data_IF_615421532710
#
_entry.id   IF_615421532710
#
_cell.length_a   1.000
_cell.length_b   1.000
_cell.length_c   1.000
_cell.angle_alpha   90.00
_cell.angle_beta   90.00
_cell.angle_gamma   90.00
#
_symmetry.space_group_name_H-M   'P 1'
#
loop_
_entity.id
_entity.type
_entity.pdbx_description
1 polymer ?
#
# COMPACT_ATOMS: atom_id res chain seq x y z
N UNK A 1 -13.65 4.24 21.66
CA UNK A 1 -12.04 4.56 22.08
C UNK A 1 -11.14 5.03 21.00
N UNK A 2 -11.23 6.45 20.77
CA UNK A 2 -10.11 6.82 19.55
C UNK A 2 -9.04 6.73 19.87
N UNK A 3 -8.14 6.06 20.10
CA UNK A 3 -6.71 6.48 20.44
C UNK A 3 -5.21 6.87 18.93
N UNK A 4 -5.46 8.20 19.55
CA UNK A 4 -4.41 8.65 18.89
C UNK A 4 -2.88 8.51 19.66
N UNK A 5 -1.49 8.51 18.54
CA UNK A 5 -0.52 8.98 19.32
C UNK A 5 -0.55 9.59 21.13
N UNK A 6 -0.02 8.66 21.46
CA UNK A 6 -0.62 9.15 23.27
C UNK A 6 0.19 10.69 23.49
N UNK A 7 -0.96 11.71 23.69
CA UNK A 7 -0.31 12.81 24.15
C UNK A 7 0.42 12.50 25.41
N UNK A 8 1.76 13.09 25.57
CA UNK A 8 2.30 12.68 27.00
C UNK A 8 2.09 12.70 28.47
N UNK A 9 1.90 11.76 29.32
CA UNK A 9 1.27 11.60 30.87
C UNK A 9 1.76 13.09 31.48
N UNK A 10 0.52 13.69 31.85
CA UNK A 10 1.15 14.96 32.69
C UNK A 10 1.83 14.22 33.84
N UNK A 11 2.98 15.04 34.07
CA UNK A 11 3.80 14.65 34.92
C UNK A 11 3.02 14.55 36.59
N UNK A 12 3.13 13.23 37.22
CA UNK A 12 2.40 13.66 38.55
C UNK A 12 2.75 14.49 39.41
N UNK A 13 2.27 15.65 39.62
CA UNK A 13 2.26 16.51 40.95
C UNK A 13 3.23 16.47 42.27
N UNK A 14 4.22 16.75 42.83
CA UNK A 14 5.08 16.58 43.45
C UNK A 14 4.33 16.52 44.94
N UNK A 15 4.55 15.74 45.99
CA UNK A 15 4.23 15.63 47.47
C UNK A 15 4.33 17.45 48.31
N UNK A 16 3.80 18.18 47.56
CA UNK A 16 3.25 19.79 48.10
C UNK A 16 2.74 20.48 47.09
N UNK A 17 1.59 20.54 47.09
CA UNK A 17 0.77 21.54 46.57
C UNK A 17 0.57 21.68 44.98
N UNK A 18 1.15 20.27 44.10
CA UNK A 18 0.96 20.40 42.70
C UNK A 18 -0.24 19.58 42.04
N UNK A 19 -0.52 20.52 41.54
CA UNK A 19 -1.49 20.03 40.62
C UNK A 19 -1.24 18.96 39.71
N UNK A 20 -1.82 17.84 39.37
CA UNK A 20 -1.58 17.29 38.43
C UNK A 20 -1.55 17.97 37.03
N UNK A 21 -0.17 17.67 35.82
CA UNK A 21 -0.52 18.66 34.61
C UNK A 21 -1.50 17.52 34.31
N UNK A 22 -2.42 18.92 33.20
CA UNK A 22 -3.90 18.66 32.46
C UNK A 22 -3.34 17.75 31.40
N UNK A 23 -3.84 16.63 31.49
CA UNK A 23 -3.32 15.76 30.16
C UNK A 23 -3.13 15.85 28.90
N UNK A 24 -2.23 15.82 28.19
CA UNK A 24 -2.44 16.72 26.26
C UNK A 24 -4.00 16.47 26.05
N UNK A 25 -4.49 17.24 25.30
CA UNK A 25 -5.38 17.04 24.58
C UNK A 25 -5.89 15.90 23.76
N UNK A 26 -6.78 14.99 23.73
CA UNK A 26 -6.80 13.58 22.79
C UNK A 26 -6.40 14.53 21.08
N UNK A 27 -5.25 13.71 20.88
CA UNK A 27 -4.78 14.15 19.23
C UNK A 27 -5.72 14.02 18.60
N UNK A 28 -5.47 14.60 17.12
CA UNK A 28 -6.56 14.33 16.27
C UNK A 28 -6.07 12.94 15.33
N UNK A 29 -6.62 12.96 14.23
CA UNK A 29 -6.72 11.99 13.66
C UNK A 29 -5.56 11.68 13.34
N UNK A 30 -5.02 10.15 13.43
CA UNK A 30 -3.66 9.53 12.88
C UNK A 30 -3.17 9.75 11.45
N UNK A 31 -3.05 11.15 11.23
CA UNK A 31 -2.80 11.37 9.47
C UNK A 31 -1.42 11.52 9.37
N UNK A 32 -1.14 10.80 8.07
CA UNK A 32 0.29 11.17 7.53
C UNK A 32 -0.19 11.77 6.22
N UNK A 33 0.49 13.28 5.82
CA UNK A 33 0.75 13.82 4.51
C UNK A 33 1.09 12.55 3.27
N UNK A 34 0.96 12.23 2.58
CA UNK A 34 1.13 11.57 1.04
C UNK A 34 2.16 12.67 0.21
N UNK A 35 3.10 11.73 0.19
CA UNK A 35 3.87 12.67 -1.06
C UNK A 35 3.71 11.64 -2.42
N UNK A 36 4.28 12.53 -3.66
CA UNK A 36 5.07 11.64 -4.61
C UNK A 36 3.34 11.30 -5.39
N UNK A 37 2.12 11.57 -5.02
CA UNK A 37 1.40 11.36 -6.10
C UNK A 37 0.41 11.76 -7.31
N UNK A 38 1.08 13.07 -7.63
CA UNK A 38 1.02 14.11 -8.75
C UNK A 38 2.19 12.65 -9.99
N UNK A 39 1.23 12.18 -10.91
CA UNK A 39 1.31 11.95 -12.47
C UNK A 39 3.11 12.13 -12.68
N UNK A 40 3.98 13.48 -12.41
CA UNK A 40 4.78 13.61 -12.59
C UNK A 40 6.09 13.23 -11.91
N UNK A 41 5.38 13.11 -10.47
CA UNK A 41 6.61 11.77 -10.25
C UNK A 41 5.93 10.59 -9.71
N UNK A 42 5.48 9.93 -11.28
CA UNK A 42 5.20 8.57 -11.46
C UNK A 42 4.52 8.05 -10.56
N UNK A 43 3.39 8.62 -9.93
CA UNK A 43 1.76 8.48 -9.45
C UNK A 43 2.05 7.43 -7.80
N UNK A 44 3.24 7.37 -7.14
CA UNK A 44 3.60 6.70 -6.30
C UNK A 44 3.65 7.10 -5.27
N UNK A 45 2.36 6.79 -3.89
CA UNK A 45 2.69 7.28 -2.75
C UNK A 45 3.74 7.01 -1.51
N UNK A 46 3.90 8.41 -0.93
CA UNK A 46 4.93 8.11 -0.40
C UNK A 46 5.03 8.94 1.28
N UNK A 47 5.40 8.39 2.03
CA UNK A 47 5.08 8.80 3.80
C UNK A 47 6.78 9.03 4.24
N UNK A 48 6.51 10.31 4.70
CA UNK A 48 8.04 10.07 5.68
C UNK A 48 7.98 9.11 6.53
N UNK A 49 9.42 8.41 6.86
CA UNK A 49 9.43 7.18 7.93
C UNK A 49 11.00 7.24 7.99
N UNK A 50 11.46 7.25 9.58
CA UNK A 50 12.81 6.42 9.57
C UNK A 50 13.08 5.23 10.54
N UNK A 51 13.75 4.42 10.51
CA UNK A 51 13.71 3.03 11.03
C UNK A 51 14.74 3.57 12.45
N UNK A 52 14.03 3.15 13.22
CA UNK A 52 14.62 3.38 14.74
C UNK A 52 15.32 4.99 14.70
N UNK A 53 16.52 5.50 15.25
CA UNK A 53 17.06 6.60 15.12
C UNK A 53 17.97 6.88 13.89
N UNK A 54 17.40 5.92 12.41
CA UNK A 54 17.53 6.63 11.61
C UNK A 54 17.06 7.68 10.62
N UNK A 55 17.90 8.10 9.56
CA UNK A 55 17.73 9.32 8.81
C UNK A 55 15.83 9.13 8.72
N UNK A 56 14.96 10.43 8.16
CA UNK A 56 13.93 10.44 8.09
C UNK A 56 14.13 9.95 6.41
N UNK A 57 13.13 9.43 5.85
CA UNK A 57 13.39 8.99 4.26
C UNK A 57 11.64 8.94 3.51
N UNK A 58 11.81 9.12 2.28
CA UNK A 58 10.28 8.75 1.83
C UNK A 58 10.33 7.26 1.87
N UNK A 59 9.14 6.70 1.79
CA UNK A 59 9.01 5.09 1.81
C UNK A 59 7.49 4.98 1.26
N UNK A 60 7.41 4.38 -0.20
CA UNK A 60 6.39 4.04 -0.73
C UNK A 60 5.56 3.30 0.18
N UNK A 61 4.26 3.03 0.14
CA UNK A 61 3.27 2.98 0.72
C UNK A 61 2.52 2.04 -0.55
N UNK A 62 2.92 0.77 -0.29
CA UNK A 62 2.60 -0.03 -1.50
C UNK A 62 1.43 -1.13 -1.04
N UNK A 63 0.59 -1.17 -1.09
CA UNK A 63 -0.85 -1.89 -0.81
C UNK A 63 -0.68 -3.31 -1.46
N UNK A 64 -0.06 -3.57 -2.43
CA UNK A 64 0.21 -5.01 -3.33
C UNK A 64 1.34 -5.90 -2.61
N UNK A 65 1.93 -5.46 -0.90
CA UNK A 65 2.93 -6.08 -0.54
C UNK A 65 2.80 -5.83 1.11
N UNK A 66 3.15 -6.75 1.79
CA UNK A 66 3.54 -6.63 3.25
C UNK A 66 4.87 -6.45 3.75
N UNK A 67 5.55 -6.13 2.99
CA UNK A 67 7.12 -5.88 2.77
C UNK A 67 7.34 -4.71 3.92
N UNK A 68 8.34 -4.86 4.71
CA UNK A 68 9.32 -3.37 5.23
C UNK A 68 10.88 -3.35 4.43
N UNK A 69 10.79 -2.79 3.56
CA UNK A 69 12.27 -2.97 3.16
C UNK A 69 12.66 -1.93 2.42
N UNK A 70 14.53 -1.36 2.97
CA UNK A 70 14.55 -0.04 2.79
C UNK A 70 16.39 -0.37 2.25
N UNK A 71 16.52 0.24 1.19
CA UNK A 71 18.04 0.65 1.06
C UNK A 71 18.84 0.61 2.10
N UNK A 72 19.96 0.07 2.20
CA UNK A 72 20.75 0.24 2.78
C UNK A 72 21.56 1.44 3.11
N UNK A 73 21.14 2.59 2.43
CA UNK A 73 21.66 3.71 1.93
C UNK A 73 20.39 4.88 2.57
N UNK A 74 19.07 4.21 3.08
CA UNK A 74 18.19 4.87 3.77
C UNK A 74 18.04 4.31 5.48
N UNK A 75 18.93 3.57 6.34
CA UNK A 75 19.26 3.14 7.00
C UNK A 75 20.31 3.50 8.08
N UNK A 76 20.00 3.61 9.64
CA UNK A 76 21.74 4.17 10.04
C UNK A 76 21.96 2.16 10.53
N UNK A 77 23.29 1.61 10.12
CA UNK A 77 23.21 0.05 9.92
C UNK A 77 23.58 0.42 11.94
N UNK A 78 24.55 1.24 12.40
CA UNK A 78 24.97 1.49 13.83
C UNK A 78 23.47 1.30 14.54
N UNK A 79 22.20 1.46 14.41
CA UNK A 79 21.29 1.78 15.18
C UNK A 79 20.13 0.18 14.93
N UNK A 80 20.84 -0.56 14.02
CA UNK A 80 19.94 -1.98 13.44
C UNK A 80 21.02 -2.97 14.87
N UNK A 81 20.00 -3.89 15.38
CA UNK A 81 20.34 -4.72 16.19
C UNK A 81 21.16 -6.30 15.40
N UNK A 82 21.07 -7.03 16.07
CA UNK A 82 21.90 -8.36 15.47
C UNK A 82 21.04 -8.46 14.57
N UNK A 83 21.67 -8.82 12.73
CA UNK A 83 21.24 -9.09 11.51
C UNK A 83 20.50 -10.54 11.42
N UNK A 84 19.92 -10.93 11.16
CA UNK A 84 18.64 -12.11 10.89
C UNK A 84 19.20 -12.93 9.48
N UNK A 85 18.13 -12.96 8.88
CA UNK A 85 18.22 -13.97 7.90
C UNK A 85 18.27 -13.08 6.22
N UNK A 86 19.18 -14.04 5.47
CA UNK A 86 19.15 -13.35 4.32
C UNK A 86 18.16 -14.11 2.87
N UNK A 87 17.36 -13.10 2.12
CA UNK A 87 16.27 -13.60 1.37
C UNK A 87 16.42 -12.59 0.36
N UNK A 88 14.83 -12.92 -0.09
CA UNK A 88 14.98 -12.38 -1.59
C UNK A 88 13.20 -11.90 -0.99
N UNK A 89 12.95 -11.18 -1.86
CA UNK A 89 11.22 -10.62 -2.23
C UNK A 89 10.91 -10.12 -3.88
N UNK A 90 10.03 -10.66 -4.37
CA UNK A 90 9.60 -10.00 -5.69
C UNK A 90 8.59 -9.28 -5.77
N UNK A 91 9.06 -8.28 -6.62
CA UNK A 91 7.33 -7.08 -7.08
C UNK A 91 7.62 -7.19 -8.90
N UNK A 92 6.13 -7.19 -9.22
CA UNK A 92 5.80 -6.86 -10.57
C UNK A 92 5.51 -7.92 -11.08
N UNK A 93 5.08 -7.95 -12.48
CA UNK A 93 5.26 -8.85 -13.51
C UNK A 93 6.08 -9.83 -13.70
N UNK A 94 6.47 -11.31 -14.44
CA UNK A 94 7.58 -11.23 -15.34
C UNK A 94 7.96 -10.64 -15.98
N UNK A 95 7.76 -9.71 -17.02
CA UNK A 95 8.25 -8.79 -18.08
C UNK A 95 8.37 -7.63 -17.48
N UNK A 96 8.18 -7.37 -15.92
CA UNK A 96 8.49 -6.01 -14.90
C UNK A 96 9.19 -6.40 -13.85
N UNK A 97 9.84 -7.19 -13.71
CA UNK A 97 10.29 -7.89 -12.48
C UNK A 97 11.12 -7.04 -11.48
N UNK A 98 10.82 -6.32 -10.23
CA UNK A 98 12.03 -6.35 -9.48
C UNK A 98 12.53 -7.69 -8.33
N UNK A 99 13.95 -7.33 -7.93
CA UNK A 99 13.89 -8.40 -6.95
C UNK A 99 14.82 -8.26 -6.23
N UNK A 100 14.55 -7.79 -4.74
CA UNK A 100 15.19 -7.38 -3.87
C UNK A 100 15.83 -8.39 -2.98
N UNK A 101 16.57 -8.42 -2.69
CA UNK A 101 18.10 -9.39 -1.76
C UNK A 101 17.99 -8.33 -0.79
N UNK A 102 17.48 -9.27 0.42
CA UNK A 102 17.95 -8.25 1.72
C UNK A 102 18.24 -9.10 3.18
N UNK A 103 18.42 -8.27 4.39
CA UNK A 103 19.13 -9.15 5.61
C UNK A 103 17.82 -8.62 6.52
N UNK A 104 17.24 -9.52 7.32
CA UNK A 104 16.37 -9.37 8.53
C UNK A 104 16.58 -8.49 9.25
N UNK A 105 16.23 -7.27 9.90
CA UNK A 105 16.36 -6.81 11.24
C UNK A 105 15.17 -6.73 12.24
N UNK A 106 15.82 -6.52 12.92
CA UNK A 106 13.98 -5.92 14.40
C UNK A 106 14.60 -4.97 14.46
N UNK A 107 13.44 -3.76 14.12
CA UNK A 107 13.59 -2.50 14.00
C UNK A 107 12.12 -1.47 14.50
N UNK A 108 12.22 -0.59 15.18
CA UNK A 108 10.52 0.21 15.15
C UNK A 108 10.64 1.28 13.79
N UNK A 109 9.81 1.05 13.43
CA UNK A 109 9.05 1.89 11.88
C UNK A 109 8.63 3.73 13.03
N UNK A 110 9.03 4.60 12.91
CA UNK A 110 8.69 5.67 12.96
C UNK A 110 8.09 6.99 12.13
N UNK A 111 7.08 7.14 12.04
CA UNK A 111 6.20 7.80 11.13
C UNK A 111 5.83 9.19 11.68
N UNK A 112 6.72 9.65 12.78
CA UNK A 112 6.19 10.99 13.52
C UNK A 112 5.50 10.86 14.17
N UNK A 113 4.93 12.47 15.20
CA UNK A 113 4.03 12.78 15.72
C UNK A 113 3.56 11.82 17.02
N UNK A 114 4.23 10.53 17.32
CA UNK A 114 4.24 9.26 18.53
C UNK A 114 3.20 8.36 17.47
N UNK A 115 3.73 7.83 16.07
CA UNK A 115 3.20 7.13 15.41
C UNK A 115 4.18 6.24 15.64
N UNK A 116 4.51 5.20 16.09
CA UNK A 116 5.34 3.92 16.23
C UNK A 116 4.76 2.81 16.24
N UNK A 117 5.40 1.74 15.05
CA UNK A 117 5.33 0.58 15.70
C UNK A 117 5.82 -0.22 16.66
N UNK A 118 5.40 -1.34 16.98
CA UNK A 118 6.19 -2.32 17.93
C UNK A 118 7.57 -2.87 17.28
N UNK A 119 8.41 -3.39 17.88
CA UNK A 119 9.48 -3.99 17.36
C UNK A 119 9.12 -4.90 16.64
N UNK A 120 9.48 -5.16 15.17
CA UNK A 120 8.92 -5.79 13.52
C UNK A 120 10.16 -5.87 12.38
N UNK A 121 9.88 -6.83 12.01
CA UNK A 121 11.01 -7.49 10.67
C UNK A 121 10.60 -6.38 9.90
N UNK A 122 12.08 -5.90 9.92
CA UNK A 122 12.11 -5.49 8.05
C UNK A 122 13.38 -5.77 7.28
N UNK A 123 13.13 -6.06 6.23
CA UNK A 123 14.58 -6.30 5.25
C UNK A 123 15.44 -4.75 4.95
N UNK A 124 16.61 -5.35 4.81
CA UNK A 124 18.01 -4.17 4.97
C UNK A 124 18.18 -4.59 3.35
N UNK A 125 17.72 -3.85 1.89
CA UNK A 125 18.13 -4.41 1.01
C UNK A 125 19.84 -4.41 0.49
N UNK A 126 20.66 -5.40 0.05
CA UNK A 126 21.75 -5.30 -0.26
C UNK A 126 22.03 -5.33 -1.60
N UNK A 127 20.94 -6.07 -2.66
CA UNK A 127 21.73 -5.94 -3.73
C UNK A 127 19.90 -5.86 -4.30
N UNK A 128 19.35 -5.40 -5.31
CA UNK A 128 18.46 -5.31 -6.19
C UNK A 128 18.62 -5.43 -7.89
N UNK A 129 17.72 -6.11 -8.30
CA UNK A 129 17.52 -6.45 -9.52
C UNK A 129 16.14 -6.32 -10.61
N UNK A 130 16.34 -5.51 -11.82
CA UNK A 130 15.30 -5.61 -12.49
C UNK A 130 15.29 -6.01 -13.96
N UNK A 131 14.47 -6.96 -14.09
CA UNK A 131 14.42 -7.71 -15.07
C UNK A 131 15.73 -8.43 -15.25
N UNK A 132 16.32 -8.97 -14.53
CA UNK A 132 17.36 -9.95 -14.01
C UNK A 132 18.94 -9.01 -14.09
N UNK A 133 18.70 -7.72 -14.76
CA UNK A 133 19.80 -6.62 -14.57
C UNK A 133 19.90 -6.11 -12.69
N UNK A 134 21.29 -5.88 -12.65
CA UNK A 134 21.50 -5.54 -11.16
C UNK A 134 21.25 -4.20 -11.40
N UNK A 135 20.41 -3.08 -10.47
CA UNK A 135 20.71 -1.63 -10.00
C UNK A 135 20.71 -1.84 -8.81
N UNK A 136 20.95 -0.34 -8.78
CA UNK A 136 20.72 0.62 -7.28
C UNK A 136 19.94 0.63 -6.90
N UNK A 137 19.55 -0.46 -5.37
CA UNK A 137 18.44 -0.09 -4.55
C UNK A 137 18.50 1.63 -4.36
N UNK A 138 17.05 2.17 -4.11
CA UNK A 138 16.61 3.77 -3.83
C UNK A 138 15.71 3.47 -3.38
N UNK A 139 14.69 2.69 -3.72
CA UNK A 139 13.47 3.04 -2.53
C UNK A 139 13.24 2.39 -1.47
N UNK A 140 12.30 2.90 -0.68
CA UNK A 140 11.86 2.21 0.65
C UNK A 140 10.44 1.88 0.33
N UNK A 141 9.72 0.59 0.38
CA UNK A 141 8.49 0.23 0.66
C UNK A 141 8.04 -0.28 1.98
N UNK A 142 6.90 0.31 2.47
CA UNK A 142 5.69 -0.25 3.46
C UNK A 142 4.58 -0.79 2.40
N UNK A 143 4.71 -2.08 2.55
CA UNK A 143 3.81 -2.81 2.75
C UNK A 143 2.55 -3.10 3.26
N UNK A 144 1.66 -2.59 2.84
CA UNK A 144 0.31 -2.45 3.86
C UNK A 144 -1.29 -3.10 3.27
N UNK A 145 -0.56 -3.84 3.15
CA UNK A 145 -1.81 -5.53 2.39
C UNK A 145 -1.69 -6.57 3.32
N UNK A 146 -3.05 -7.10 3.38
CA UNK A 146 -3.38 -8.13 4.61
C UNK A 146 -3.64 -9.86 3.69
N UNK A 147 -3.78 -9.53 2.70
CA UNK A 147 -3.85 -11.26 1.96
C UNK A 147 -2.67 -10.93 0.82
N UNK A 148 -1.68 -10.73 0.69
CA UNK A 148 -0.71 -10.51 0.05
C UNK A 148 0.34 -11.28 -0.02
N UNK A 149 1.32 -11.75 -1.16
CA UNK A 149 2.18 -12.92 -0.89
C UNK A 149 3.28 -12.96 0.49
N UNK A 150 2.84 -14.26 1.48
CA UNK A 150 3.13 -14.33 2.53
C UNK A 150 5.06 -14.90 2.46
N UNK A 151 5.70 -14.09 2.14
CA UNK A 151 7.26 -14.91 2.47
C UNK A 151 7.26 -15.08 3.90
N UNK A 152 8.42 -15.66 4.07
CA UNK A 152 8.37 -15.99 6.50
C UNK A 152 8.23 -14.83 6.97
N UNK A 153 9.36 -14.10 6.05
CA UNK A 153 9.82 -13.02 7.11
C UNK A 153 9.08 -11.46 7.02
N UNK A 154 7.49 -11.63 6.22
CA UNK A 154 6.62 -10.30 6.30
C UNK A 154 5.12 -10.55 6.00
N UNK A 155 5.10 -11.66 7.23
CA UNK A 155 3.40 -12.34 7.51
C UNK A 155 2.57 -11.35 7.99
N UNK A 156 2.81 -9.90 8.21
CA UNK A 156 2.19 -9.06 8.47
C UNK A 156 2.61 -7.39 8.14
N UNK A 157 1.58 -6.50 7.60
CA UNK A 157 2.28 -5.02 7.44
C UNK A 157 2.57 -4.29 8.66
N UNK A 158 3.22 -3.79 8.27
CA UNK A 158 4.06 -2.62 9.38
C UNK A 158 2.89 -1.98 10.60
N UNK A 159 1.61 -1.14 9.23
CA UNK A 159 0.67 -0.88 9.89
C UNK A 159 -0.31 -1.63 11.48
N UNK A 160 0.01 -3.11 10.93
CA UNK A 160 -0.55 -3.98 11.63
C UNK A 160 0.11 -3.88 13.12
N UNK A 161 1.81 -3.39 12.92
CA UNK A 161 2.38 -3.66 14.24
C UNK A 161 2.38 -1.80 14.72
N UNK A 162 1.32 -1.36 14.59
CA UNK A 162 0.67 0.29 15.68
C UNK A 162 0.35 -0.61 16.81
N UNK A 163 0.66 0.39 17.62
CA UNK A 163 -0.86 0.08 18.97
C UNK A 163 -2.46 0.50 18.72
N UNK A 164 -2.70 -0.26 19.24
CA UNK A 164 -4.29 -0.02 19.28
C UNK A 164 -5.08 0.24 18.19
N UNK A 165 -5.62 0.95 18.50
CA UNK A 165 -6.78 1.35 17.17
C UNK A 165 -6.45 1.63 16.03
N UNK A 166 -4.69 2.07 15.89
CA UNK A 166 -4.04 2.23 14.50
C UNK A 166 -3.65 1.12 14.06
N UNK A 167 -3.57 0.22 14.09
CA UNK A 167 -3.55 -1.33 13.80
C UNK A 167 -4.72 -2.20 13.00
N UNK A 168 -5.62 -0.90 12.82
CA UNK A 168 -7.05 -1.60 12.39
C UNK A 168 -7.34 -1.68 10.59
N UNK A 169 -6.51 -0.63 10.52
CA UNK A 169 -6.39 -0.16 8.80
C UNK A 169 -5.81 1.09 8.47
N UNK A 170 -5.83 1.44 7.08
CA UNK A 170 -5.23 2.33 6.33
C UNK A 170 -5.96 3.23 5.70
N UNK A 171 -6.64 4.10 5.64
CA UNK A 171 -7.45 5.05 4.47
C UNK A 171 -6.60 5.99 3.29
N UNK A 172 -6.30 5.56 2.70
CA UNK A 172 -5.36 6.41 1.30
C UNK A 172 -6.80 7.44 1.12
N UNK A 173 -6.47 8.68 0.63
CA UNK A 173 -6.79 9.96 0.26
C UNK A 173 -6.00 10.60 -0.38
N UNK A 174 -6.17 10.37 -1.70
CA UNK A 174 -4.85 11.13 -3.03
C UNK A 174 -5.89 11.99 -3.27
N UNK A 175 -6.43 12.09 -3.91
CA UNK A 175 -7.73 13.55 -4.52
C UNK A 175 -7.84 14.64 -3.38
N UNK A 176 -7.60 14.24 -2.15
CA UNK A 176 -7.28 15.65 -0.96
C UNK A 176 -6.43 16.79 -1.73
N UNK A 177 -7.14 17.97 -1.49
CA UNK A 177 -6.41 19.14 -1.66
C UNK A 177 -4.60 19.41 -1.27
N UNK A 178 -4.54 18.25 0.35
CA UNK A 178 -3.53 17.91 1.09
C UNK A 178 -3.66 16.12 0.58
N UNK A 179 -3.50 15.11 0.23
CA UNK A 179 -3.22 14.36 0.10
C UNK A 179 -2.58 13.52 1.38
N UNK A 180 -3.47 12.18 2.23
CA UNK A 180 -2.86 11.69 3.00
C UNK A 180 -3.14 10.50 2.83
N UNK A 181 -2.72 9.81 4.35
CA UNK A 181 -3.11 8.30 5.14
C UNK A 181 -3.61 8.86 6.17
N UNK A 182 -4.62 8.08 6.44
CA UNK A 182 -5.10 7.91 7.84
C UNK A 182 -4.90 6.32 8.81
N UNK A 183 -4.26 6.54 9.45
CA UNK A 183 -4.27 5.48 10.21
C UNK A 183 -5.92 4.81 11.22
N UNK A 184 -6.07 3.94 11.64
CA UNK A 184 -7.00 3.38 12.26
C UNK A 184 -7.88 3.13 12.02
N UNK A 185 -9.37 2.79 12.35
CA UNK A 185 -10.89 2.41 11.82
C UNK A 185 -10.78 3.63 10.95
N UNK A 186 -11.93 3.07 9.71
CA UNK A 186 -12.11 4.21 8.98
C UNK A 186 -13.17 5.32 9.42
N UNK A 187 -12.83 6.43 9.08
CA UNK A 187 -13.41 7.43 9.44
C UNK A 187 -14.49 8.06 8.28
N UNK A 188 -14.93 7.34 7.35
CA UNK A 188 -15.80 7.46 6.73
C UNK A 188 -16.60 6.05 6.49
N UNK A 189 -17.87 5.99 5.71
CA UNK A 189 -19.04 5.28 6.26
C UNK A 189 -18.73 4.89 4.06
N UNK A 190 -18.27 3.85 4.00
CA UNK A 190 -18.46 3.21 2.61
C UNK A 190 -19.42 3.14 1.70
N UNK A 191 -19.38 3.51 0.48
CA UNK A 191 -20.44 3.31 -0.50
C UNK A 191 -20.41 1.67 -0.96
N UNK A 192 -19.47 0.84 -1.02
CA UNK A 192 -19.29 -0.05 -1.49
C UNK A 192 -17.95 -0.85 -0.51
N UNK A 193 -17.98 -2.38 -0.84
CA UNK A 193 -16.76 -2.58 0.00
C UNK A 193 -16.97 -4.56 -0.10
N UNK A 194 -15.60 -4.78 -0.59
CA UNK A 194 -14.73 -6.59 -0.96
C UNK A 194 -13.90 -6.74 -0.15
N UNK A 195 -14.34 -8.15 0.13
CA UNK A 195 -13.69 -9.53 0.53
C UNK A 195 -11.88 -9.16 0.21
N UNK A 196 -10.82 -9.25 1.19
CA UNK A 196 -9.83 -9.13 0.93
C UNK A 196 -8.82 -7.87 0.67
N UNK A 197 -7.62 -7.70 0.73
CA UNK A 197 -7.02 -6.05 1.01
C UNK A 197 -5.45 -5.84 0.76
N UNK A 198 -4.77 -6.12 -0.53
CA UNK A 198 -5.86 -5.96 -1.32
C UNK A 198 -6.24 -7.12 -2.47
N UNK A 199 -6.00 -7.89 -2.39
CA UNK A 199 -6.14 -9.04 -3.73
C UNK A 199 -7.85 -9.51 -3.39
N UNK A 200 -8.70 -9.42 -4.47
CA UNK A 200 -9.96 -9.22 -4.42
C UNK A 200 -10.67 -10.42 -5.57
N UNK A 201 -11.52 -11.25 -5.74
CA UNK A 201 -11.92 -11.74 -6.63
C UNK A 201 -13.39 -11.20 -6.98
N UNK A 202 -13.74 -10.18 -6.66
CA UNK A 202 -14.85 -9.35 -6.64
C UNK A 202 -15.48 -8.35 -7.85
N UNK A 203 -14.02 -8.19 -8.60
CA UNK A 203 -14.33 -6.82 -9.61
C UNK A 203 -14.07 -7.94 -10.95
N UNK A 204 -15.30 -6.79 -11.73
CA UNK A 204 -15.32 -6.92 -13.25
C UNK A 204 -14.64 -6.07 -14.01
N UNK A 205 -14.25 -6.43 -15.20
CA UNK A 205 -13.23 -5.41 -15.96
C UNK A 205 -14.44 -5.25 -17.75
N UNK A 206 -14.25 -4.22 -18.07
CA UNK A 206 -14.38 -4.02 -19.55
C UNK A 206 -13.20 -3.10 -20.31
N UNK A 207 -13.11 -3.91 -21.33
CA UNK A 207 -12.27 -2.93 -22.19
C UNK A 207 -12.79 -2.61 -23.77
N UNK A 208 -12.79 -1.61 -23.76
CA UNK A 208 -13.07 -0.68 -25.29
C UNK A 208 -14.81 -1.45 -25.51
N UNK A 209 -15.19 -1.13 -24.31
CA UNK A 209 -16.90 -1.28 -24.50
C UNK A 209 -17.24 -2.94 -24.87
N UNK A 210 -16.34 -3.51 -24.31
CA UNK A 210 -16.44 -4.97 -24.56
C UNK A 210 -17.50 -5.78 -23.77
N UNK A 211 -17.69 -6.89 -23.58
CA UNK A 211 -18.84 -7.66 -22.61
C UNK A 211 -17.07 -7.70 -21.07
N UNK A 212 -17.81 -7.71 -20.38
CA UNK A 212 -17.75 -7.70 -18.96
C UNK A 212 -17.34 -9.26 -18.49
N UNK A 213 -15.73 -8.58 -17.98
CA UNK A 213 -15.35 -9.88 -17.56
C UNK A 213 -15.22 -10.17 -16.01
N UNK A 214 -14.72 -11.14 -15.39
CA UNK A 214 -14.55 -11.78 -13.88
C UNK A 214 -13.25 -12.00 -14.18
N UNK A 215 -12.80 -10.80 -12.83
CA UNK A 215 -11.66 -10.97 -12.21
C UNK A 215 -11.41 -11.89 -11.30
N UNK A 216 -10.02 -12.55 -11.87
CA UNK A 216 -10.04 -13.35 -10.05
C UNK A 216 -8.32 -13.28 -9.27
N UNK A 217 -8.06 -12.51 -8.34
CA UNK A 217 -7.42 -12.57 -7.74
C UNK A 217 -6.46 -11.05 -8.02
N UNK A 218 -7.90 -9.95 -8.65
CA UNK A 218 -7.22 -8.92 -8.59
C UNK A 218 -6.64 -8.39 -7.66
N UNK A 219 -5.83 -7.62 -7.71
CA UNK A 219 -4.90 -6.00 -6.77
C UNK A 219 -5.70 -4.45 -6.98
N UNK A 220 -5.73 -4.00 -5.83
CA UNK A 220 -6.29 -3.02 -5.60
C UNK A 220 -4.81 -1.94 -5.16
N UNK A 221 -4.02 -1.83 -5.97
CA UNK A 221 -2.44 -1.42 -5.07
C UNK A 221 -2.09 -0.12 -6.09
N UNK A 222 -1.66 0.44 -4.76
CA UNK A 222 -1.24 1.87 -4.66
C UNK A 222 0.38 1.81 -5.20
N UNK A 223 1.36 0.36 -5.36
CA UNK A 223 2.41 0.51 -5.51
C UNK A 223 2.40 -0.01 -6.93
N UNK A 224 1.31 -0.30 -7.86
CA UNK A 224 1.29 -1.10 -9.25
C UNK A 224 1.63 0.27 -10.36
N UNK A 225 1.58 1.34 -9.79
CA UNK A 225 2.48 2.27 -11.10
C UNK A 225 1.28 2.42 -11.57
N UNK A 226 1.08 2.23 -13.17
CA UNK A 226 0.40 2.30 -14.16
C UNK A 226 -1.19 1.43 -14.07
N UNK A 227 -1.02 0.94 -13.43
CA UNK A 227 -1.39 -1.22 -13.33
C UNK A 227 -1.27 -1.72 -14.27
N UNK A 228 -1.27 -2.90 -14.77
CA UNK A 228 -1.62 -4.28 -15.85
C UNK A 228 -2.69 -5.00 -15.79
N UNK A 229 -3.38 -5.06 -17.15
CA UNK A 229 -4.40 -5.96 -17.53
C UNK A 229 -4.05 -7.10 -17.90
N UNK A 230 -4.09 -8.45 -17.70
CA UNK A 230 -3.95 -10.01 -18.17
C UNK A 230 -4.44 -10.16 -19.81
N UNK A 231 -3.14 -10.83 -20.23
CA UNK A 231 -3.47 -10.78 -21.82
C UNK A 231 -4.10 -11.29 -22.48
N UNK A 232 -5.11 -12.70 -21.79
CA UNK A 232 -6.53 -12.90 -22.04
C UNK A 232 -7.54 -12.35 -21.73
N UNK A 233 -8.05 -11.32 -21.40
CA UNK A 233 -8.94 -10.20 -20.95
C UNK A 233 -8.37 -8.94 -22.24
N UNK A 234 -7.46 -8.33 -22.35
CA UNK A 234 -6.80 -7.41 -23.82
C UNK A 234 -6.42 -8.45 -24.59
N UNK A 235 -7.07 -9.56 -25.68
CA UNK A 235 -6.83 -10.37 -26.63
C UNK A 235 -6.13 -9.75 -27.70
N UNK A 236 -5.05 -10.03 -28.39
CA UNK A 236 -4.78 -9.37 -29.33
C UNK A 236 -2.66 -8.70 -28.78
N UNK A 237 -2.71 -8.26 -27.42
CA UNK A 237 -1.51 -7.82 -26.87
C UNK A 237 -0.56 -9.01 -26.41
N UNK A 238 0.64 -8.41 -26.22
CA UNK A 238 1.63 -9.35 -25.94
C UNK A 238 1.80 -8.83 -24.79
N UNK A 239 2.84 -9.96 -23.18
CA UNK A 239 2.84 -9.41 -22.16
C UNK A 239 3.91 -8.50 -22.22
N UNK A 240 4.01 -7.32 -21.39
CA UNK A 240 4.90 -6.34 -21.89
C UNK A 240 4.74 -5.53 -22.68
N UNK A 241 3.92 -5.29 -23.03
CA UNK A 241 3.48 -4.16 -23.94
C UNK A 241 2.19 -3.02 -23.26
N UNK A 242 2.69 -2.06 -23.77
CA UNK A 242 1.61 -0.76 -23.09
C UNK A 242 0.33 -0.39 -23.88
N UNK A 243 -0.89 -0.77 -23.09
CA UNK A 243 -2.30 -0.80 -23.88
C UNK A 243 -1.80 0.80 -24.31
N UNK A 244 -2.84 0.68 -25.99
CA UNK A 244 -3.05 2.47 -26.79
C UNK A 244 -3.67 3.29 -25.75
N UNK A 245 -3.10 4.27 -26.21
CA UNK A 245 -3.84 5.88 -26.06
C UNK A 245 -5.18 5.20 -25.82
N UNK A 246 -5.91 6.43 -25.43
CA UNK A 246 -7.84 6.00 -26.05
C UNK A 246 -8.04 4.74 -25.88
N UNK A 247 -7.19 3.54 -25.22
CA UNK A 247 -8.23 2.42 -24.51
C UNK A 247 -9.01 3.10 -23.56
N UNK A 248 -10.36 2.36 -23.46
CA UNK A 248 -11.37 2.91 -22.66
C UNK A 248 -11.18 1.08 -21.50
N UNK A 249 -11.17 1.96 -20.25
CA UNK A 249 -10.99 0.56 -18.93
C UNK A 249 -12.05 1.20 -17.97
N UNK A 250 -13.26 0.14 -17.89
CA UNK A 250 -14.07 0.21 -16.90
C UNK A 250 -14.07 -0.98 -16.46
N UNK A 251 -14.19 -0.65 -14.38
CA UNK A 251 -14.04 -1.50 -13.24
C UNK A 251 -15.15 -1.17 -12.83
N UNK A 252 -16.02 -2.42 -12.35
CA UNK A 252 -17.17 -2.59 -11.63
C UNK A 252 -17.05 -3.43 -10.40
N UNK A 253 -18.06 -3.03 -9.67
CA UNK A 253 -17.88 -3.70 -8.20
C UNK A 253 -19.56 -4.50 -7.85
N UNK A 254 -19.75 -5.42 -7.55
CA UNK A 254 -20.95 -6.04 -6.76
C UNK A 254 -21.83 -4.79 -6.01
N UNK A 255 -23.05 -4.35 -6.57
CA UNK A 255 -23.80 -3.62 -5.69
C UNK A 255 -24.57 -3.97 -4.94
N UNK A 256 -24.17 -5.40 -4.22
CA UNK A 256 -25.12 -6.24 -3.13
C UNK A 256 -26.65 -6.17 -3.17
N UNK A 257 -27.39 -5.96 -4.74
CA UNK A 257 -28.49 -6.33 -5.31
C UNK A 257 -28.21 -7.40 -5.97
N UNK A 258 -27.25 -8.16 -6.25
CA UNK A 258 -27.56 -8.92 -7.34
C UNK A 258 -26.86 -8.22 -9.10
N UNK A 259 -26.45 -6.94 -9.16
CA UNK A 259 -25.44 -6.52 -10.15
C UNK A 259 -24.06 -5.47 -10.11
N UNK A 260 -23.71 -5.25 -10.79
CA UNK A 260 -22.70 -4.39 -11.02
C UNK A 260 -22.90 -2.81 -10.75
N UNK A 261 -21.84 -2.03 -10.14
CA UNK A 261 -21.86 -0.81 -10.40
C UNK A 261 -21.09 -0.21 -10.79
N UNK A 262 -20.51 1.08 -11.59
CA UNK A 262 -19.51 1.32 -11.47
C UNK A 262 -18.38 2.00 -10.66
N UNK A 263 -17.25 1.42 -10.24
CA UNK A 263 -15.91 1.52 -9.35
C UNK A 263 -15.63 3.01 -10.26
N UNK A 264 -14.74 2.57 -11.17
CA UNK A 264 -13.98 3.71 -12.06
C UNK A 264 -13.75 3.33 -13.24
N UNK A 265 -13.99 4.67 -14.10
CA UNK A 265 -13.63 4.60 -15.68
C UNK A 265 -12.24 5.03 -15.53
N UNK A 266 -11.10 4.62 -16.58
CA UNK A 266 -10.38 5.52 -17.33
C UNK A 266 -10.50 5.50 -18.95
N UNK A 267 -9.25 6.24 -19.28
CA UNK A 267 -9.32 6.53 -20.57
C UNK A 267 -7.87 6.76 -20.52
N UNK A 268 -6.86 5.45 -21.27
CA UNK A 268 -5.46 5.66 -20.87
C UNK A 268 -4.95 6.08 -21.83
N UNK A 269 -3.93 7.15 -20.85
CA UNK A 269 -3.34 8.29 -21.31
C UNK A 269 -2.03 7.74 -21.71
N UNK A 270 -1.19 8.81 -22.73
CA UNK A 270 0.61 8.72 -23.00
C UNK A 270 1.09 9.32 -22.37
N UNK A 271 1.42 8.40 -21.19
CA UNK A 271 2.03 9.39 -19.75
C UNK A 271 2.85 8.22 -18.92
N UNK A 272 3.71 8.39 -17.92
CA UNK A 272 4.43 7.42 -17.56
C UNK A 272 3.36 6.57 -16.53
N UNK A 273 2.20 6.51 -16.22
CA UNK A 273 1.26 5.70 -15.45
C UNK A 273 0.53 5.03 -16.91
N UNK A 274 1.13 4.30 -17.75
CA UNK A 274 0.59 3.99 -18.67
C UNK A 274 0.14 1.93 -18.35
N UNK A 275 -0.80 1.78 -18.64
CA UNK A 275 -1.26 0.39 -18.35
C UNK A 275 -0.50 -0.81 -18.96
N UNK A 276 -0.08 -1.80 -18.23
CA UNK A 276 0.90 -2.38 -19.16
C UNK A 276 0.01 -4.15 -19.31
N UNK A 277 0.38 -4.32 -20.32
CA UNK A 277 -0.26 -6.27 -20.84
C UNK A 277 0.44 -6.97 -19.86
N UNK A 278 0.04 -8.33 -18.72
CA UNK A 278 0.65 -8.25 -18.32
C UNK A 278 0.65 -10.63 -18.80
N UNK A 279 1.12 -11.50 -18.30
CA UNK A 279 1.13 -12.66 -18.99
C UNK A 279 0.23 -13.16 -17.44
N UNK A 280 -0.84 -13.79 -18.18
CA UNK A 280 -1.78 -14.09 -17.33
C UNK A 280 -1.23 -15.81 -16.45
N UNK A 281 -1.40 -15.59 -15.40
CA UNK A 281 -1.20 -16.24 -14.23
C UNK A 281 -1.49 -16.42 -12.98
N UNK A 282 -2.21 -17.33 -12.38
CA UNK A 282 -2.94 -17.94 -11.21
C UNK A 282 -2.71 -17.27 -9.69
N UNK A 283 -2.82 -17.07 -9.25
CA UNK A 283 -2.34 -16.16 -7.77
C UNK A 283 -2.48 -17.89 -7.23
N UNK A 284 -1.19 -18.21 -5.92
CA UNK A 284 -0.15 -17.18 -5.77
C UNK A 284 0.93 -16.89 -6.84
N UNK A 285 1.04 -18.02 -7.69
CA UNK A 285 2.14 -18.47 -8.72
C UNK A 285 2.33 -17.54 -9.48
N UNK A 286 1.70 -16.37 -9.68
CA UNK A 286 2.40 -15.42 -10.79
C UNK A 286 1.98 -14.00 -10.85
N UNK A 287 2.43 -13.19 -11.24
CA UNK A 287 2.33 -11.66 -11.02
C UNK A 287 1.05 -11.47 -12.02
N UNK A 288 0.18 -12.32 -12.59
CA UNK A 288 -0.81 -12.34 -13.92
C UNK A 288 -1.95 -11.79 -14.05
N UNK A 289 -2.33 -11.71 -12.50
CA UNK A 289 -3.73 -10.64 -12.11
C UNK A 289 -3.85 -9.45 -12.49
N UNK A 290 -4.90 -9.15 -12.97
CA UNK A 290 -5.71 -7.66 -13.07
C UNK A 290 -4.97 -6.59 -11.48
N UNK A 291 -4.45 -5.47 -12.12
CA UNK A 291 -3.83 -4.62 -11.03
C UNK A 291 -4.30 -3.12 -11.28
N UNK A 292 -4.62 -2.35 -10.21
CA UNK A 292 -5.63 -1.28 -10.66
C UNK A 292 -4.66 -0.06 -10.70
N UNK A 293 -3.40 -0.40 -10.56
CA UNK A 293 -2.79 0.91 -10.63
C UNK A 293 -3.08 1.45 -9.70
N UNK A 294 -2.57 2.58 -9.60
CA UNK A 294 -2.53 3.76 -8.46
C UNK A 294 -3.50 4.90 -8.93
N UNK A 295 -4.28 4.30 -10.30
CA UNK A 295 -5.36 5.19 -10.75
C UNK A 295 -6.53 5.51 -9.51
N UNK A 296 -7.12 4.27 -9.59
CA UNK A 296 -8.13 4.57 -8.66
C UNK A 296 -8.28 5.12 -7.08
N UNK A 297 -7.03 5.06 -6.80
CA UNK A 297 -6.88 6.11 -5.92
C UNK A 297 -6.91 7.97 -5.91
N UNK A 298 -6.98 8.21 -7.26
CA UNK A 298 -6.72 9.41 -7.72
C UNK A 298 -8.74 9.72 -7.80
N UNK A 299 -9.21 8.41 -7.62
CA UNK A 299 -10.43 8.96 -7.93
C UNK A 299 -11.43 8.84 -6.59
N UNK A 300 -11.45 8.23 -5.51
CA UNK A 300 -11.88 7.75 -4.63
C UNK A 300 -11.11 7.68 -3.48
N UNK A 301 -11.31 7.95 -2.05
CA UNK A 301 -10.41 7.24 -1.28
C UNK A 301 -10.77 5.93 -0.89
N UNK A 302 -9.84 4.68 -0.26
CA UNK A 302 -10.03 4.03 -0.14
C UNK A 302 -9.16 3.39 0.69
N UNK A 303 -10.29 2.85 1.96
CA UNK A 303 -9.49 2.14 3.10
C UNK A 303 -9.13 0.88 3.02
N UNK A 304 -8.17 0.29 3.66
CA UNK A 304 -7.96 -1.06 4.02
C UNK A 304 -8.22 -1.60 5.43
N UNK A 305 -9.03 -2.57 5.56
CA UNK A 305 -9.44 -2.97 6.80
C UNK A 305 -8.25 -4.51 7.04
N UNK A 306 -7.90 -4.61 8.14
CA UNK A 306 -7.12 -5.83 8.61
C UNK A 306 -8.00 -6.53 9.09
N UNK A 307 -9.48 -6.48 9.23
CA UNK A 307 -10.36 -7.53 10.00
C UNK A 307 -11.75 -7.78 8.78
N UNK A 308 -11.87 -8.63 8.46
CA UNK A 308 -11.87 -10.14 9.29
C UNK A 308 -10.43 -10.33 8.71
N UNK A 309 -9.70 -11.57 9.14
CA UNK A 309 -8.66 -11.98 8.36
C UNK A 309 -8.95 -12.47 6.87
N UNK A 310 -7.65 -11.80 6.54
CA UNK A 310 -7.53 -11.77 4.56
C UNK A 310 -7.88 -9.76 4.43
N UNK A 311 -8.58 -9.44 5.51
CA UNK A 311 -8.90 -8.14 5.18
C UNK A 311 -10.12 -7.65 4.33
N UNK A 312 -10.49 -6.47 4.20
CA UNK A 312 -11.78 -5.70 3.24
C UNK A 312 -11.11 -4.25 2.93
N UNK A 313 -11.55 -4.44 1.17
CA UNK A 313 -11.10 -2.95 0.94
C UNK A 313 -12.41 -1.90 1.22
N UNK A 314 -12.45 -1.20 1.01
CA UNK A 314 -13.86 -0.18 1.48
C UNK A 314 -13.01 0.95 0.52
N UNK A 315 -14.55 1.43 -0.23
CA UNK A 315 -14.43 2.32 -1.28
C UNK A 315 -15.66 3.67 -0.62
N UNK A 316 -14.77 4.49 -0.55
CA UNK A 316 -15.29 5.96 0.11
C UNK A 316 -15.85 7.03 -0.64
N UNK A 317 -16.87 7.71 -0.41
CA UNK A 317 -16.95 8.66 -1.12
C UNK A 317 -16.00 9.84 -0.93
N UNK A 318 -15.98 10.78 -1.60
CA UNK A 318 -15.23 12.04 -1.31
C UNK A 318 -15.31 12.63 -0.31
N UNK A 319 -14.07 13.43 0.21
CA UNK A 319 -13.69 13.33 1.69
C UNK A 319 -13.21 15.23 1.30
#
# INVERSE_FOLDING_TARGET
MVVSGVGGHGGTGGMLWGHSGVGGAAGGPATLTLNGVDAANGGRPTVTVSVNDGPQVQALMDSGSTAALFPESMVNPASLGTPGQQSQYAFGPPEDRTIDFYTTYTAVLNFGDGVLTKPMTIGVITAETHNGMPVTPNEAILGVGANTENLPNFATSPVQQLPGALSQGVLFNEQAAHPYVEFGPNPVAPFASVSGAPVTDDLTISVNNGAFQDLTGAFVDTGGNGGNIPSDIVNGYQPGQYLPAGTQIQVDIPNGQGGAEQLYSETVGANSMQVTVSQTAPPPNGPGAFNTGNYVFKQMPIYFSYSPAGGTIEFDPAI
#
